data_IF_975154296378
#
_entry.id   IF_975154296378
#
_cell.length_a   1.000
_cell.length_b   1.000
_cell.length_c   1.000
_cell.angle_alpha   90.00
_cell.angle_beta   90.00
_cell.angle_gamma   90.00
#
_symmetry.space_group_name_H-M   'P 1'
#
loop_
_entity.id
_entity.type
_entity.pdbx_description
1 polymer ?
#
# COMPACT_ATOMS: atom_id res chain seq x y z
N UNK A 1 -1.94 -7.66 -23.83
CA UNK A 1 -1.90 -7.49 -23.18
C UNK A 1 -2.15 -8.24 -21.45
N UNK A 2 -1.91 -9.27 -21.00
CA UNK A 2 -2.51 -10.36 -19.87
C UNK A 2 -2.50 -9.83 -18.67
N UNK A 3 -3.73 -9.18 -18.69
CA UNK A 3 -4.28 -8.31 -17.55
C UNK A 3 -4.64 -9.36 -16.28
N UNK A 4 -4.56 -11.02 -16.77
CA UNK A 4 -5.42 -11.91 -15.69
C UNK A 4 -4.66 -12.48 -14.38
N UNK A 5 -2.71 -12.11 -14.75
CA UNK A 5 -1.73 -12.55 -13.19
C UNK A 5 -2.19 -11.35 -12.34
N UNK A 6 -2.23 -12.07 -11.05
CA UNK A 6 -1.98 -11.36 -9.97
C UNK A 6 -1.17 -10.16 -9.18
N UNK A 7 0.07 -10.26 -9.98
CA UNK A 7 1.03 -9.71 -10.37
C UNK A 7 0.75 -8.17 -10.92
N UNK A 8 0.42 -8.43 -12.40
CA UNK A 8 0.01 -7.22 -13.01
C UNK A 8 -1.11 -6.65 -12.56
N UNK A 9 -1.69 -7.00 -12.05
CA UNK A 9 -2.61 -6.52 -11.20
C UNK A 9 -2.99 -5.73 -10.30
N UNK A 10 -1.91 -6.06 -9.16
CA UNK A 10 -1.61 -5.36 -8.13
C UNK A 10 -0.74 -4.37 -8.35
N UNK A 11 0.13 -4.22 -9.71
CA UNK A 11 0.89 -3.50 -9.71
C UNK A 11 -0.17 -2.50 -10.40
N UNK A 12 -0.71 -2.28 -10.97
CA UNK A 12 -2.12 -1.72 -11.81
C UNK A 12 -2.44 -0.49 -10.22
N UNK A 13 -3.48 -1.47 -9.84
CA UNK A 13 -3.85 -1.25 -8.11
C UNK A 13 -2.98 0.02 -7.64
N UNK A 14 -1.80 -0.39 -7.24
CA UNK A 14 -0.79 0.76 -6.48
C UNK A 14 -0.60 1.82 -7.51
N UNK A 15 -0.18 1.77 -8.78
CA UNK A 15 -0.57 2.77 -9.73
C UNK A 15 -1.64 3.80 -9.61
N UNK A 16 -2.51 2.95 -9.66
CA UNK A 16 -4.22 3.74 -9.49
C UNK A 16 -4.35 4.61 -7.86
N UNK A 17 -3.67 4.29 -7.20
CA UNK A 17 -3.82 4.71 -5.83
C UNK A 17 -3.23 6.78 -5.94
N UNK A 18 -2.67 6.72 -6.87
CA UNK A 18 -1.83 7.72 -7.45
C UNK A 18 -2.71 8.64 -8.39
N UNK A 19 -2.96 7.92 -9.54
CA UNK A 19 -3.23 8.50 -10.82
C UNK A 19 -4.51 8.33 -10.83
N UNK A 20 -5.74 8.05 -9.92
CA UNK A 20 -7.15 8.00 -10.03
C UNK A 20 -7.47 9.25 -8.80
N UNK A 21 -8.48 9.87 -9.37
CA UNK A 21 -9.30 11.07 -8.50
C UNK A 21 -9.66 10.26 -6.76
N UNK A 22 -10.21 9.48 -6.55
CA UNK A 22 -10.66 8.40 -5.78
C UNK A 22 -9.48 7.54 -4.89
N UNK A 23 -8.36 7.42 -5.38
CA UNK A 23 -7.53 6.96 -4.56
C UNK A 23 -6.68 8.59 -4.32
N UNK A 24 -6.47 9.50 -4.58
CA UNK A 24 -6.36 10.33 -4.01
C UNK A 24 -6.94 10.87 -2.80
N UNK A 25 -8.34 11.22 -3.23
CA UNK A 25 -9.42 11.40 -2.19
C UNK A 25 -9.26 10.97 -0.84
N UNK A 26 -9.11 9.13 -1.10
CA UNK A 26 -9.12 8.54 0.27
C UNK A 26 -7.99 9.05 1.09
N UNK A 27 -6.75 8.79 0.42
CA UNK A 27 -5.35 9.09 1.10
C UNK A 27 -5.71 10.49 1.90
N UNK A 28 -5.69 11.52 0.83
CA UNK A 28 -6.11 13.32 1.31
C UNK A 28 -7.24 12.62 2.61
N UNK A 29 -8.34 12.26 3.07
CA UNK A 29 -9.16 11.97 3.43
C UNK A 29 -8.27 11.52 5.08
N UNK A 30 -7.43 10.32 4.70
CA UNK A 30 -6.86 9.65 5.81
C UNK A 30 -6.03 10.24 6.30
N UNK A 31 -5.27 11.26 5.97
CA UNK A 31 -4.37 12.42 6.60
C UNK A 31 -5.37 13.70 6.93
N UNK A 32 -6.27 13.99 6.92
CA UNK A 32 -6.87 14.45 7.89
C UNK A 32 -7.14 13.90 8.89
N UNK A 33 -7.83 13.00 8.75
CA UNK A 33 -8.14 12.36 10.02
C UNK A 33 -6.86 12.47 10.85
N UNK A 34 -6.29 11.88 10.53
CA UNK A 34 -4.73 11.82 12.13
C UNK A 34 -3.88 13.10 12.25
N UNK A 35 -4.60 13.74 11.18
CA UNK A 35 -3.88 15.07 11.76
C UNK A 35 -4.97 15.97 12.41
N UNK A 36 -5.89 16.06 12.52
CA UNK A 36 -7.02 16.73 13.22
C UNK A 36 -8.19 15.96 14.25
N UNK A 37 -7.65 14.95 14.52
CA UNK A 37 -8.55 13.80 15.43
C UNK A 37 -7.14 13.62 16.38
N UNK A 38 -7.70 14.34 18.25
CA UNK A 38 -6.74 13.87 19.13
C UNK A 38 -6.70 12.41 19.53
N UNK A 39 -7.56 11.44 19.37
CA UNK A 39 -7.25 10.10 19.20
C UNK A 39 -6.69 9.52 18.71
N UNK A 40 -6.33 8.26 19.49
CA UNK A 40 -5.57 7.18 18.85
C UNK A 40 -6.14 6.57 17.51
N UNK A 41 -5.53 6.59 16.77
CA UNK A 41 -6.43 6.60 15.25
C UNK A 41 -6.18 4.68 15.04
N UNK A 42 -6.60 4.23 14.76
CA UNK A 42 -6.56 2.60 14.06
C UNK A 42 -7.06 2.47 12.66
N UNK A 43 -6.40 2.51 11.61
CA UNK A 43 -6.80 2.19 10.19
C UNK A 43 -6.37 0.40 9.61
N UNK A 44 -7.55 0.00 8.84
CA UNK A 44 -7.22 -1.19 8.25
C UNK A 44 -7.75 -1.26 6.58
N UNK A 45 -7.46 -2.54 5.82
CA UNK A 45 -8.58 -2.37 5.12
C UNK A 45 -8.17 -4.05 4.90
N UNK A 46 -9.04 -4.82 3.96
CA UNK A 46 -9.52 -6.07 3.70
C UNK A 46 -8.44 -6.96 4.81
N UNK A 47 -7.63 -6.98 4.34
CA UNK A 47 -6.30 -8.11 4.67
C UNK A 47 -5.12 -6.82 5.49
N UNK A 48 -4.70 -5.73 5.96
CA UNK A 48 -4.08 -4.80 6.08
C UNK A 48 -2.97 -4.94 5.45
N UNK A 49 -2.69 -4.80 4.40
CA UNK A 49 -1.76 -5.15 3.36
C UNK A 49 -1.29 -3.95 2.54
N UNK A 50 -1.98 -3.85 1.59
CA UNK A 50 -2.00 -3.22 0.60
C UNK A 50 -2.33 -1.84 0.64
N UNK A 51 -3.77 -1.67 0.81
CA UNK A 51 -4.42 0.48 1.04
C UNK A 51 -3.51 0.58 2.57
N UNK A 52 -3.51 -0.19 3.67
CA UNK A 52 -3.49 0.12 5.11
C UNK A 52 -1.46 -0.11 4.70
N UNK A 53 -0.90 -0.43 4.47
CA UNK A 53 1.07 -0.68 3.84
C UNK A 53 0.96 0.40 3.32
N UNK A 54 0.42 1.30 2.41
CA UNK A 54 0.90 2.08 1.49
C UNK A 54 0.89 3.48 2.26
N UNK A 55 -1.03 3.61 3.12
CA UNK A 55 -1.05 4.33 3.91
C UNK A 55 0.26 4.37 5.18
N UNK A 56 0.55 3.42 5.86
CA UNK A 56 1.62 3.51 6.75
C UNK A 56 2.92 3.67 6.02
N UNK A 57 3.30 3.64 4.76
CA UNK A 57 4.39 3.65 3.84
C UNK A 57 4.91 5.94 3.81
N UNK A 58 2.74 5.75 3.53
CA UNK A 58 3.19 7.62 3.16
C UNK A 58 3.54 8.36 4.63
N UNK A 59 2.97 7.77 5.49
CA UNK A 59 3.40 8.11 6.50
C UNK A 59 4.64 8.19 7.30
N UNK A 60 5.31 7.12 7.18
CA UNK A 60 6.52 6.74 7.27
C UNK A 60 7.74 8.32 6.59
N UNK A 61 7.43 7.85 5.59
CA UNK A 61 7.97 8.96 4.48
C UNK A 61 7.60 10.34 5.05
N UNK A 62 6.60 10.86 5.42
CA UNK A 62 6.31 11.87 6.10
C UNK A 62 6.89 12.51 7.22
N UNK A 63 7.02 11.35 8.10
CA UNK A 63 7.41 11.40 9.83
C UNK A 63 9.30 11.52 9.60
N UNK A 64 10.18 11.25 8.18
CA UNK A 64 11.24 11.30 8.07
C UNK A 64 12.11 9.83 7.77
N UNK A 65 11.15 8.95 8.23
CA UNK A 65 11.91 7.67 7.74
C UNK A 65 12.14 7.30 6.08
N UNK A 66 13.31 6.54 6.67
CA UNK A 66 13.90 6.36 5.31
C UNK A 66 12.97 5.38 4.17
N UNK A 67 13.40 5.60 2.97
CA UNK A 67 12.52 4.97 1.69
C UNK A 67 12.41 3.52 1.84
N UNK A 68 13.85 2.89 2.50
CA UNK A 68 14.42 1.57 2.70
C UNK A 68 13.50 0.93 3.38
N UNK A 69 13.93 1.80 4.83
CA UNK A 69 13.22 1.18 6.23
C UNK A 69 11.54 1.03 6.08
N UNK A 70 10.53 2.09 5.69
CA UNK A 70 9.45 2.27 5.08
C UNK A 70 8.72 1.08 3.91
N UNK A 71 9.99 0.59 3.19
CA UNK A 71 9.93 -0.78 2.37
C UNK A 71 10.05 -1.60 2.75
N UNK A 72 11.19 -2.23 4.02
CA UNK A 72 11.19 -3.40 4.77
C UNK A 72 10.17 -3.06 5.45
N UNK A 73 9.14 -1.95 6.78
CA UNK A 73 7.55 -2.41 7.16
C UNK A 73 6.90 -2.99 6.19
N UNK A 74 6.56 -2.12 5.31
CA UNK A 74 5.67 -2.58 4.33
C UNK A 74 5.81 -4.42 3.82
N UNK A 75 7.19 -4.41 3.06
CA UNK A 75 7.45 -5.90 3.40
C UNK A 75 7.14 -7.01 4.54
N UNK A 76 7.37 -6.61 5.69
CA UNK A 76 7.02 -7.44 7.05
C UNK A 76 5.68 -7.79 6.81
N UNK A 77 4.68 -7.36 6.40
CA UNK A 77 3.37 -7.94 6.15
C UNK A 77 3.07 -9.55 5.76
N UNK A 78 4.23 -9.62 4.72
CA UNK A 78 4.36 -11.02 4.56
C UNK A 78 4.46 -12.10 5.02
N UNK A 79 5.03 -11.53 6.61
CA UNK A 79 5.19 -12.91 8.03
C UNK A 79 4.25 -12.82 8.33
N UNK A 80 3.14 -12.23 8.08
CA UNK A 80 1.73 -11.94 9.28
C UNK A 80 0.86 -12.57 8.34
N UNK A 81 1.17 -12.43 7.05
CA UNK A 81 -0.21 -13.21 5.69
C UNK A 81 0.01 -14.34 5.16
N UNK A 82 1.15 -15.23 5.94
CA UNK A 82 1.91 -16.56 5.32
C UNK A 82 1.00 -17.36 5.85
N UNK A 83 0.37 -17.61 7.35
CA UNK A 83 -0.39 -18.95 7.20
C UNK A 83 -1.86 -18.57 6.34
N UNK A 84 -2.19 -17.45 6.40
CA UNK A 84 -3.25 -17.23 5.39
C UNK A 84 -3.03 -17.20 4.26
N UNK A 85 -2.14 -17.15 3.53
CA UNK A 85 -1.66 -17.20 1.92
C UNK A 85 -1.89 -19.19 2.03
N UNK A 86 -0.82 -19.70 3.06
CA UNK A 86 -1.53 -21.24 2.99
C UNK A 86 -2.40 -21.93 3.02
N UNK A 87 -3.49 -21.49 4.09
CA UNK A 87 -4.87 -21.44 3.94
C UNK A 87 -5.47 -21.65 2.78
N UNK A 88 -5.25 -20.40 2.22
CA UNK A 88 -6.31 -20.01 0.94
C UNK A 88 -5.93 -20.68 -0.05
N UNK A 89 -4.77 -21.16 0.02
CA UNK A 89 -3.50 -22.22 -1.53
C UNK A 89 -4.55 -23.64 -1.06
N UNK A 90 -4.82 -24.37 0.20
CA UNK A 90 -5.30 -25.26 0.56
C UNK A 90 -6.73 -25.41 0.35
N UNK A 91 -7.79 -24.48 0.89
CA UNK A 91 -9.02 -24.04 0.41
C UNK A 91 -9.53 -24.33 -1.23
N UNK A 92 -8.41 -24.10 -2.23
CA UNK A 92 -8.99 -23.52 -3.46
C UNK A 92 -8.19 -25.15 -4.52
N UNK A 93 -7.24 -25.51 -3.84
CA UNK A 93 -6.34 -26.83 -4.59
C UNK A 93 -7.17 -27.92 -5.05
N UNK A 94 -8.73 -27.83 -4.43
CA UNK A 94 -9.93 -29.45 -4.94
C UNK A 94 -10.61 -28.16 -5.64
N UNK A 95 -10.71 -26.90 -6.44
CA UNK A 95 -11.21 -26.69 -7.67
C UNK A 95 -10.76 -27.04 -8.63
N UNK A 96 -12.03 -27.50 -9.42
CA UNK A 96 -11.78 -27.75 -11.19
C UNK A 96 -11.14 -27.44 -12.04
N UNK A 97 -10.64 -25.89 -11.43
CA UNK A 97 -10.04 -24.74 -12.66
C UNK A 97 -8.71 -24.76 -11.46
N UNK A 98 -8.17 -25.34 -11.06
CA UNK A 98 -6.92 -25.11 -10.11
C UNK A 98 -6.01 -25.47 -10.67
N UNK A 99 -5.04 -24.61 -11.17
CA UNK A 99 -3.23 -24.81 -12.17
C UNK A 99 -2.47 -24.32 -11.20
N UNK A 100 -1.29 -24.46 -12.23
CA UNK A 100 -0.10 -23.61 -11.52
C UNK A 100 -0.12 -21.84 -11.30
N UNK A 101 -0.62 -21.37 -12.85
CA UNK A 101 -1.03 -19.98 -13.00
C UNK A 101 -2.20 -19.52 -12.13
N UNK A 102 -3.00 -19.87 -11.56
CA UNK A 102 -3.95 -19.97 -10.64
C UNK A 102 -3.38 -19.66 -9.40
N UNK A 103 -2.65 -20.41 -8.73
CA UNK A 103 -2.03 -20.60 -7.97
C UNK A 103 -0.79 -19.62 -7.42
N UNK A 104 -0.06 -19.51 -8.97
CA UNK A 104 0.64 -17.98 -8.87
C UNK A 104 0.13 -17.36 -8.54
N UNK A 105 -1.09 -16.55 -9.37
CA UNK A 105 -2.02 -15.37 -9.45
C UNK A 105 -2.53 -15.23 -7.65
N UNK A 106 -2.62 -16.35 -7.54
CA UNK A 106 -3.49 -16.37 -5.56
C UNK A 106 -2.16 -15.83 -4.55
N UNK A 107 -0.62 -16.28 -4.69
CA UNK A 107 0.40 -15.78 -4.29
C UNK A 107 0.66 -14.67 -4.44
N UNK A 108 1.13 -14.36 -5.25
CA UNK A 108 0.88 -12.74 -5.64
C UNK A 108 -0.36 -11.85 -5.28
N UNK A 109 -1.04 -12.43 -5.14
CA UNK A 109 -2.54 -11.49 -4.84
C UNK A 109 -1.90 -11.70 -2.90
N UNK A 110 -1.63 -12.84 -2.46
CA UNK A 110 -1.46 -12.74 -1.11
C UNK A 110 -0.42 -12.21 -0.69
N UNK A 111 0.23 -11.83 -1.33
CA UNK A 111 1.83 -11.22 -1.30
C UNK A 111 1.92 -9.64 -1.27
N UNK A 112 3.05 -9.31 -0.12
CA UNK A 112 3.74 -7.82 -0.55
C UNK A 112 4.97 -8.33 -1.41
N UNK A 113 5.09 -6.89 -2.46
CA UNK A 113 6.62 -7.34 -3.40
C UNK A 113 6.29 -5.61 -3.71
N UNK A 114 8.30 -5.44 -3.75
CA UNK A 114 8.63 -4.56 -3.57
C UNK A 114 8.32 -3.60 -5.28
N UNK A 115 7.73 -4.59 -6.06
CA UNK A 115 7.19 -4.19 -7.30
C UNK A 115 5.90 -3.65 -7.29
N UNK A 116 5.11 -3.85 -6.89
CA UNK A 116 3.90 -2.80 -6.09
C UNK A 116 3.84 -1.80 -5.58
N UNK A 117 4.99 -1.70 -4.29
CA UNK A 117 4.94 -0.24 -3.97
C UNK A 117 5.67 0.97 -4.93
N UNK A 118 6.68 -0.27 -5.71
CA UNK A 118 7.52 0.66 -6.56
C UNK A 118 6.57 1.48 -7.92
N UNK A 119 5.84 0.55 -8.10
CA UNK A 119 4.62 1.28 -8.92
C UNK A 119 3.90 2.19 -8.41
N UNK A 120 3.70 2.29 -7.54
CA UNK A 120 2.80 3.52 -6.52
C UNK A 120 3.96 4.83 -6.41
N UNK A 121 5.33 4.26 -5.94
CA UNK A 121 6.51 5.40 -6.07
C UNK A 121 7.23 6.07 -7.49
N UNK A 122 7.15 5.30 -8.30
CA UNK A 122 7.55 5.52 -10.00
C UNK A 122 6.17 6.55 -10.29
N UNK A 123 5.15 5.99 -9.75
CA UNK A 123 3.20 7.30 -10.44
C UNK A 123 4.04 8.27 -9.40
N UNK A 124 4.39 8.14 -8.33
CA UNK A 124 4.73 9.74 -7.58
C UNK A 124 5.67 10.39 -7.93
N UNK A 125 6.59 9.92 -8.24
CA UNK A 125 7.96 10.38 -9.23
C UNK A 125 7.50 10.86 -10.05
N UNK A 126 6.87 10.71 -11.40
CA UNK A 126 5.85 10.96 -12.80
C UNK A 126 5.43 11.95 -12.19
N UNK A 127 4.54 12.51 -11.63
CA UNK A 127 3.35 12.92 -11.97
C UNK A 127 3.32 14.20 -10.51
N UNK A 128 4.42 14.08 -9.65
CA UNK A 128 4.63 14.91 -8.39
C UNK A 128 6.48 15.36 -8.35
N UNK A 129 7.13 14.17 -8.90
CA UNK A 129 8.24 14.40 -8.48
C UNK A 129 8.79 13.94 -7.19
N UNK A 130 8.31 12.98 -6.87
CA UNK A 130 8.55 11.95 -5.88
C UNK A 130 7.48 12.23 -4.95
N UNK A 131 7.48 11.24 -3.46
CA UNK A 131 6.80 10.84 -2.91
C UNK A 131 5.85 12.01 -1.46
N UNK A 132 7.60 12.69 -0.92
CA UNK A 132 7.05 13.89 -0.49
C UNK A 132 6.16 14.77 -0.98
N UNK A 133 6.62 15.06 -2.72
CA UNK A 133 5.67 16.23 -3.05
C UNK A 133 4.27 15.62 -3.03
N UNK A 134 4.20 14.82 -3.56
CA UNK A 134 2.58 13.75 -3.71
C UNK A 134 2.13 14.18 -1.82
N UNK A 135 2.51 13.92 -1.03
CA UNK A 135 2.48 13.95 0.32
C UNK A 135 1.58 15.65 0.50
N UNK A 136 2.36 16.24 -0.48
CA UNK A 136 2.54 17.94 0.20
C UNK A 136 0.95 18.46 -0.49
N UNK A 137 1.38 18.21 -1.92
CA UNK A 137 0.66 18.71 -3.17
C UNK A 137 -0.92 18.24 -3.45
N UNK A 138 -0.69 16.72 -3.71
CA UNK A 138 -2.14 15.88 -3.90
C UNK A 138 -2.60 15.66 -2.47
N UNK A 139 -2.28 15.65 -1.63
CA UNK A 139 -2.62 15.14 -0.25
C UNK A 139 -2.97 16.13 0.67
N UNK A 140 -2.56 17.58 0.18
CA UNK A 140 -2.35 19.25 1.64
C UNK A 140 -1.71 18.66 2.62
N UNK A 141 -1.29 17.95 2.57
CA UNK A 141 -0.46 17.77 4.05
C UNK A 141 0.43 18.59 4.43
N UNK A 142 0.51 19.04 5.81
CA UNK A 142 1.06 19.93 6.52
C UNK A 142 2.24 19.04 7.19
N UNK A 143 3.36 18.37 6.56
CA UNK A 143 4.70 17.80 6.98
C UNK A 143 4.99 18.16 8.47
N UNK A 144 5.21 19.67 8.40
CA UNK A 144 5.65 20.21 10.33
C UNK A 144 4.43 19.84 11.08
N UNK A 145 3.32 20.27 10.96
CA UNK A 145 2.30 20.30 11.41
C UNK A 145 2.15 18.44 12.02
N UNK A 146 1.93 17.62 10.84
CA UNK A 146 2.38 16.09 11.31
C UNK A 146 3.81 15.80 12.38
N UNK A 147 4.62 16.21 11.56
CA UNK A 147 5.68 15.47 12.63
C UNK A 147 5.53 16.40 14.10
N UNK A 148 5.15 17.30 13.93
CA UNK A 148 4.69 18.08 15.47
C UNK A 148 3.54 17.41 16.60
N UNK A 149 2.74 16.39 15.84
CA UNK A 149 1.65 15.66 16.17
C UNK A 149 2.45 14.19 16.67
N UNK A 150 3.20 13.68 16.27
CA UNK A 150 3.81 12.20 16.42
C UNK A 150 5.19 12.06 16.51
N UNK A 151 6.03 13.07 16.52
CA UNK A 151 7.41 13.05 16.90
C UNK A 151 7.72 13.88 18.60
N UNK A 152 8.44 13.48 19.45
CA UNK A 152 8.58 14.36 20.18
C UNK A 152 9.90 15.10 20.37
#
# INVERSE_FOLDING_TARGET
EDNTSGFNHLVKVYSEFITTQDGIDAYKKFFEIIMNDNRVTYFHCSQGKDRTGFAAYLVEIALGVSEEDAMNDYLYSNIAMEKRAEMMLRRVEYLPFYNEEYKQSLIDVFSTRVEYMNSAINAMKEHYGGTLNYIKEALGVDIDKLKSLYLE
#
